data_IF_604141823972
#
_entry.id   IF_604141823972
#
_cell.length_a   1.000
_cell.length_b   1.000
_cell.length_c   1.000
_cell.angle_alpha   90.00
_cell.angle_beta   90.00
_cell.angle_gamma   90.00
#
_symmetry.space_group_name_H-M   'P 1'
#
loop_
_entity.id
_entity.type
_entity.pdbx_description
1 polymer ?
#
# COMPACT_ATOMS: atom_id res chain seq x y z
N UNK A 1 -11.79 -51.59 -8.77
CA UNK A 1 -12.28 -50.33 -8.84
C UNK A 1 -12.33 -49.33 -7.42
N UNK A 2 -11.60 -48.83 -7.06
CA UNK A 2 -11.34 -47.13 -7.58
C UNK A 2 -12.82 -46.10 -6.52
N UNK A 3 -12.47 -45.77 -5.59
CA UNK A 3 -13.19 -44.52 -5.01
C UNK A 3 -12.05 -43.62 -3.92
N UNK A 4 -10.98 -42.87 -4.29
CA UNK A 4 -10.18 -41.71 -3.96
C UNK A 4 -11.38 -40.89 -3.65
N UNK A 5 -11.54 -40.96 -2.35
CA UNK A 5 -12.56 -39.54 -2.30
C UNK A 5 -11.28 -38.52 -1.94
N UNK A 6 -11.22 -38.03 -2.66
CA UNK A 6 -10.44 -36.45 -2.52
C UNK A 6 -11.05 -34.97 -2.26
N UNK A 7 -11.18 -34.80 -0.95
CA UNK A 7 -11.61 -34.04 -0.18
C UNK A 7 -11.02 -32.78 -0.91
N UNK A 8 -11.36 -32.05 -1.50
CA UNK A 8 -11.04 -30.36 -1.64
C UNK A 8 -11.21 -29.72 -0.60
N UNK A 9 -10.08 -29.42 0.31
CA UNK A 9 -10.03 -28.15 1.32
C UNK A 9 -10.12 -26.73 0.39
N UNK A 10 -11.10 -26.36 0.23
CA UNK A 10 -11.01 -24.46 -0.20
C UNK A 10 -10.49 -23.58 1.21
N UNK A 11 -9.43 -23.37 0.88
CA UNK A 11 -8.67 -22.46 1.60
C UNK A 11 -8.91 -20.81 1.49
N UNK A 12 -9.97 -20.80 2.07
CA UNK A 12 -10.46 -19.01 2.06
C UNK A 12 -9.36 -18.27 2.65
N UNK A 13 -8.64 -17.76 1.80
CA UNK A 13 -7.70 -16.84 2.15
C UNK A 13 -8.41 -15.51 2.77
N UNK A 14 -8.14 -15.42 3.99
CA UNK A 14 -9.17 -14.26 4.91
C UNK A 14 -7.69 -13.49 4.94
N UNK A 15 -8.52 -12.31 3.87
CA UNK A 15 -7.85 -10.88 3.42
C UNK A 15 -7.66 -10.34 4.88
N UNK A 16 -6.61 -10.08 5.13
CA UNK A 16 -5.89 -9.80 6.71
C UNK A 16 -7.05 -8.13 6.38
N UNK A 17 -7.36 -8.05 7.81
CA UNK A 17 -8.20 -6.69 8.49
C UNK A 17 -7.20 -5.13 7.91
N UNK A 18 -7.72 -4.64 6.65
CA UNK A 18 -7.10 -3.06 5.96
C UNK A 18 -6.94 -2.09 6.62
N UNK A 19 -5.52 -1.80 7.08
CA UNK A 19 -5.46 -0.90 7.35
C UNK A 19 -4.09 -0.65 6.43
N UNK A 20 -3.61 0.67 7.42
CA UNK A 20 -2.14 1.15 6.98
C UNK A 20 -0.85 0.35 6.89
N UNK A 21 -0.15 -0.18 5.84
CA UNK A 21 0.55 -1.42 6.50
C UNK A 21 1.91 -0.15 7.20
N UNK A 22 2.44 -0.94 7.38
CA UNK A 22 4.48 -0.76 7.70
C UNK A 22 4.79 -1.05 6.50
N UNK A 23 5.27 0.15 5.86
CA UNK A 23 5.96 -0.03 4.55
C UNK A 23 7.02 1.18 4.00
N UNK A 24 8.03 1.25 3.32
CA UNK A 24 8.98 1.68 2.64
C UNK A 24 8.88 1.64 1.39
N UNK A 25 8.83 2.88 1.08
CA UNK A 25 8.86 2.95 -0.88
C UNK A 25 9.28 4.15 -1.41
N UNK A 26 9.67 4.25 -2.48
CA UNK A 26 10.90 5.05 -3.09
C UNK A 26 9.79 5.06 -4.34
N UNK A 27 9.49 6.47 -4.30
CA UNK A 27 8.72 7.12 -6.13
C UNK A 27 9.97 7.72 -6.92
N UNK A 28 9.77 7.76 -8.26
CA UNK A 28 10.42 8.91 -9.26
C UNK A 28 10.41 9.57 -8.50
N UNK A 29 11.60 10.39 -8.50
CA UNK A 29 12.30 11.70 -8.23
C UNK A 29 12.66 11.81 -6.61
N UNK A 30 13.43 10.27 -5.99
CA UNK A 30 13.54 10.22 -5.38
C UNK A 30 13.03 10.74 -3.81
N UNK A 31 11.53 10.55 -4.30
CA UNK A 31 10.76 10.69 -2.85
C UNK A 31 10.41 9.43 -2.13
N UNK A 32 10.97 9.63 -0.83
CA UNK A 32 11.02 8.57 -0.27
C UNK A 32 9.68 8.40 0.82
N UNK A 33 8.99 7.25 0.65
CA UNK A 33 8.11 7.04 2.12
C UNK A 33 7.91 6.34 2.79
N UNK A 34 7.22 6.50 3.83
CA UNK A 34 7.70 5.76 4.38
C UNK A 34 6.11 5.52 6.10
N UNK A 35 5.70 4.62 5.65
CA UNK A 35 4.43 4.61 6.53
C UNK A 35 4.35 3.38 7.66
N UNK A 36 3.58 3.90 8.81
CA UNK A 36 3.70 3.41 10.03
C UNK A 36 2.35 2.07 9.64
N UNK A 37 2.82 1.32 10.41
CA UNK A 37 1.31 0.73 10.92
C UNK A 37 0.09 1.08 11.86
N UNK A 38 -1.20 1.46 10.59
CA UNK A 38 -2.25 2.28 11.17
C UNK A 38 -1.67 4.06 10.67
N UNK A 39 -0.79 4.04 10.27
CA UNK A 39 -0.53 5.33 10.07
C UNK A 39 0.32 6.29 11.08
N UNK A 40 0.80 7.52 10.80
CA UNK A 40 0.81 8.13 9.94
C UNK A 40 1.54 7.76 8.72
N UNK A 41 1.53 8.32 7.52
CA UNK A 41 2.59 8.24 6.41
C UNK A 41 2.97 9.67 6.08
N UNK A 42 4.87 9.62 5.89
CA UNK A 42 5.95 10.16 5.82
C UNK A 42 6.03 10.29 4.52
N UNK A 43 6.55 11.80 4.26
CA UNK A 43 7.08 11.55 2.54
C UNK A 43 8.39 12.47 2.77
N UNK A 44 9.29 12.07 2.34
CA UNK A 44 10.90 12.48 2.80
C UNK A 44 10.79 12.81 4.08
N UNK A 45 10.92 11.99 5.56
CA UNK A 45 10.84 12.27 6.57
C UNK A 45 9.78 13.30 7.35
N UNK A 46 8.73 13.80 6.57
CA UNK A 46 8.11 14.69 7.12
C UNK A 46 6.61 14.37 6.98
N UNK A 47 5.67 14.42 8.13
CA UNK A 47 4.49 13.42 8.46
C UNK A 47 3.14 14.18 7.25
N UNK A 48 3.14 12.77 6.51
CA UNK A 48 2.41 13.95 5.25
C UNK A 48 -0.20 13.91 5.86
N UNK A 49 -0.63 15.04 5.17
CA UNK A 49 -1.53 15.22 5.94
C UNK A 49 -2.75 13.86 5.19
N UNK A 50 -2.92 12.77 6.19
CA UNK A 50 -3.65 11.54 5.49
C UNK A 50 -5.13 11.79 5.54
N UNK A 51 -5.54 11.28 4.57
CA UNK A 51 -7.11 11.28 4.03
C UNK A 51 -7.17 9.25 3.62
N UNK A 52 -8.26 9.13 4.45
CA UNK A 52 -8.65 7.86 3.85
C UNK A 52 -9.58 7.66 3.46
N UNK A 53 -9.85 7.23 2.07
CA UNK A 53 -11.34 6.98 1.52
C UNK A 53 -11.62 5.90 1.40
N UNK A 54 -11.25 4.36 1.91
CA UNK A 54 -12.09 3.60 2.53
C UNK A 54 -10.57 2.71 3.21
N UNK A 55 -11.34 2.04 3.86
CA UNK A 55 -10.08 0.41 4.57
C UNK A 55 -9.14 -0.22 3.69
N UNK A 56 -8.81 0.20 2.61
CA UNK A 56 -7.64 -0.58 1.63
C UNK A 56 -7.27 0.43 1.53
N UNK A 57 -7.63 2.21 0.75
CA UNK A 57 -7.28 2.56 0.07
C UNK A 57 -7.09 4.49 0.87
N UNK A 58 -5.97 4.84 1.04
CA UNK A 58 -5.30 6.33 1.49
C UNK A 58 -4.33 6.91 0.92
N UNK A 59 -5.01 8.52 1.17
CA UNK A 59 -3.48 9.62 0.44
C UNK A 59 -2.94 10.37 1.73
N UNK A 60 -1.45 10.47 1.23
CA UNK A 60 -1.26 11.61 2.26
C UNK A 60 -0.45 12.51 1.30
N UNK A 61 -1.08 13.79 1.48
CA UNK A 61 -0.24 14.56 1.32
C UNK A 61 0.79 16.00 2.29
N UNK A 62 1.93 16.25 1.28
CA UNK A 62 2.99 16.76 2.11
C UNK A 62 3.96 17.24 0.86
N UNK A 63 4.37 18.26 0.60
CA UNK A 63 5.69 18.85 0.09
C UNK A 63 5.52 18.96 -1.30
N UNK A 64 4.02 19.34 -1.98
CA UNK A 64 3.74 19.44 -3.15
C UNK A 64 3.12 17.97 -3.76
N UNK A 65 2.80 16.84 -2.98
CA UNK A 65 3.33 15.85 -3.41
C UNK A 65 1.41 15.15 -2.96
N UNK A 66 1.39 14.18 -3.68
CA UNK A 66 0.13 13.21 -2.75
C UNK A 66 0.80 11.78 -3.12
N UNK A 67 0.68 11.24 -1.88
CA UNK A 67 0.65 9.46 -2.08
C UNK A 67 -0.56 8.81 -2.12
N UNK A 68 -0.93 8.04 -2.78
CA UNK A 68 -1.79 6.73 -2.78
C UNK A 68 -1.00 5.36 -2.71
N UNK A 69 -1.71 4.96 -1.09
CA UNK A 69 -1.74 3.79 -0.74
C UNK A 69 -2.79 3.32 -1.13
N UNK A 70 -2.75 1.89 -1.73
CA UNK A 70 -4.09 0.83 -1.99
C UNK A 70 -3.59 -0.58 -1.65
N UNK A 71 -4.32 -1.14 -1.01
CA UNK A 71 -4.14 -2.54 -0.40
C UNK A 71 -4.99 -3.32 -1.46
N UNK A 72 -4.36 -4.16 -2.69
CA UNK A 72 -4.56 -4.82 -3.20
C UNK A 72 -5.73 -6.06 -3.33
N UNK A 73 -6.31 -6.60 -3.61
CA UNK A 73 -7.31 -7.62 -3.11
C UNK A 73 -6.68 -9.32 -2.42
N UNK A 74 -5.40 -9.13 -3.58
CA UNK A 74 -4.18 -10.08 -2.54
C UNK A 74 -3.81 -9.97 -1.41
N UNK A 75 -3.69 -8.73 -0.87
CA UNK A 75 -3.44 -8.14 0.33
C UNK A 75 -1.91 -7.51 0.52
N UNK A 76 -1.30 -7.28 -1.68
CA UNK A 76 -0.24 -6.46 -1.59
C UNK A 76 -0.47 -4.97 -1.60
N UNK A 77 0.30 -3.95 -0.67
CA UNK A 77 -0.07 -2.43 -1.13
C UNK A 77 0.67 -2.21 -2.62
N UNK A 78 -0.01 -1.16 -3.28
CA UNK A 78 0.54 -0.73 -4.08
C UNK A 78 0.84 0.84 -3.43
N UNK A 79 1.91 1.53 -3.88
CA UNK A 79 1.74 2.71 -3.63
C UNK A 79 2.40 3.72 -5.03
N UNK A 80 1.92 4.89 -5.51
CA UNK A 80 1.66 5.67 -6.53
C UNK A 80 1.80 7.58 -5.62
N UNK A 81 2.48 7.87 -6.68
CA UNK A 81 2.10 9.49 -6.58
C UNK A 81 2.13 10.35 -7.50
N UNK A 82 1.41 11.85 -6.58
CA UNK A 82 0.96 12.41 -7.96
C UNK A 82 1.57 14.06 -7.24
N UNK A 83 2.79 14.78 -8.49
CA UNK A 83 3.25 15.64 -8.03
C UNK A 83 2.88 17.38 -8.71
N UNK A 84 3.46 17.92 -9.04
CA UNK A 84 3.17 19.30 -9.27
C UNK A 84 3.14 19.29 -11.29
N UNK A 85 3.23 19.87 -12.05
CA UNK A 85 2.81 19.86 -13.06
C UNK A 85 2.70 18.56 -13.90
N UNK A 86 1.77 17.81 -13.44
CA UNK A 86 1.04 16.17 -13.74
C UNK A 86 1.96 14.84 -13.90
N UNK A 87 3.21 15.86 -13.06
CA UNK A 87 4.41 14.52 -12.62
C UNK A 87 3.80 13.37 -11.64
N UNK A 88 3.72 11.93 -12.09
CA UNK A 88 3.18 11.21 -11.61
C UNK A 88 4.44 9.42 -11.49
N UNK A 89 3.58 8.46 -11.15
CA UNK A 89 4.41 7.40 -11.58
C UNK A 89 4.18 6.35 -10.40
N UNK A 90 4.58 5.04 -10.51
CA UNK A 90 4.23 3.72 -9.59
C UNK A 90 5.67 3.47 -8.68
N UNK A 91 5.62 4.42 -7.25
CA UNK A 91 6.16 3.70 -6.15
C UNK A 91 7.36 2.38 -6.18
N UNK A 92 8.44 2.03 -6.05
CA UNK A 92 9.30 0.59 -5.41
C UNK A 92 9.13 0.48 -4.14
N UNK A 93 7.67 -0.31 -3.67
CA UNK A 93 7.68 -1.10 -2.14
C UNK A 93 8.75 -1.33 -2.11
N UNK A 94 10.01 -1.48 -0.76
CA UNK A 94 10.42 -2.44 -0.26
C UNK A 94 10.14 -3.39 0.27
N UNK A 95 10.72 -4.93 0.24
CA UNK A 95 10.53 -5.91 0.54
C UNK A 95 10.58 -6.20 2.75
N UNK A 96 9.93 -5.61 3.81
CA UNK A 96 10.17 -5.82 4.35
C UNK A 96 10.78 -7.32 5.41
N UNK A 97 11.55 -7.75 5.19
CA UNK A 97 12.65 -9.13 5.27
C UNK A 97 12.08 -9.58 6.89
#
# INVERSE_FOLDING_TARGET
>A
MKRLLMGVLLMSSAAAQAGIPLLNATCPGNIEVHADKGGPIYINGKEGKLKKFNDNAFEAKGSGVTISLTIMPDGSPDVSYTGKNKANGVCQVKENK
#
